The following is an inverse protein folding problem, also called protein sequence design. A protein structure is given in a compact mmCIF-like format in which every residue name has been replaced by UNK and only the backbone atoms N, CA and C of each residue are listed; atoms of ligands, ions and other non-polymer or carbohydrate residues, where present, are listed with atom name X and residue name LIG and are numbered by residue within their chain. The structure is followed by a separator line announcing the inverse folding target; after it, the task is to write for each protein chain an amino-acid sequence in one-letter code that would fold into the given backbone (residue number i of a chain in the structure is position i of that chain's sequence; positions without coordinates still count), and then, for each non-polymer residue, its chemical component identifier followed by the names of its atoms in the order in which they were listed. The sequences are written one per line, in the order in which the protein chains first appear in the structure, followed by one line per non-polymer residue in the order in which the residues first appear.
data_IF_940286684580
#
_entry.id   IF_940286684580
#
_cell.length_a   1.000
_cell.length_b   1.000
_cell.length_c   1.000
_cell.angle_alpha   90.00
_cell.angle_beta   90.00
_cell.angle_gamma   90.00
#
_symmetry.space_group_name_H-M   'P 1'
#
loop_
_entity.id
_entity.type
_entity.pdbx_description
1 polymer ?
#
# COMPACT_ATOMS: atom_id res chain seq x y z
N UNK A 1 -5.52 67.31 -14.69
CA UNK A 1 -6.09 66.64 -15.84
C UNK A 1 -4.64 65.88 -16.08
N UNK A 2 -5.11 64.58 -15.80
CA UNK A 2 -3.74 63.52 -15.81
C UNK A 2 -4.66 61.74 -15.23
N UNK A 3 -5.90 61.90 -15.91
CA UNK A 3 -6.73 60.61 -15.42
C UNK A 3 -6.72 59.77 -16.66
N UNK A 4 -6.42 60.53 -18.33
CA UNK A 4 -7.11 59.46 -19.45
C UNK A 4 -5.69 58.95 -19.88
N UNK A 5 -4.81 59.33 -19.84
CA UNK A 5 -3.47 58.14 -20.22
C UNK A 5 -3.49 56.83 -19.11
N UNK A 6 -3.32 57.28 -17.71
CA UNK A 6 -3.95 55.97 -16.13
C UNK A 6 -4.55 55.28 -17.29
N UNK A 7 -6.39 55.86 -17.41
CA UNK A 7 -7.46 54.70 -17.70
C UNK A 7 -6.81 54.25 -19.03
N UNK A 8 -6.36 54.66 -19.87
CA UNK A 8 -5.83 53.89 -21.19
C UNK A 8 -4.95 52.58 -21.12
N UNK A 9 -4.05 52.60 -19.76
CA UNK A 9 -2.89 52.23 -19.72
C UNK A 9 -3.55 50.91 -18.94
N UNK A 10 -4.10 51.20 -17.80
CA UNK A 10 -4.90 50.23 -17.42
C UNK A 10 -5.83 49.20 -17.98
N UNK A 11 -6.37 49.51 -19.10
CA UNK A 11 -7.54 49.08 -19.76
C UNK A 11 -6.61 48.06 -20.96
N UNK A 12 -5.65 48.88 -21.43
CA UNK A 12 -4.39 47.78 -22.19
C UNK A 12 -3.96 46.49 -21.51
N UNK A 13 -3.65 46.91 -20.20
CA UNK A 13 -2.91 46.08 -18.97
C UNK A 13 -3.92 44.61 -18.56
N UNK A 14 -5.35 45.20 -18.58
CA UNK A 14 -6.33 44.18 -18.07
C UNK A 14 -7.04 43.21 -19.69
N UNK A 15 -6.85 44.10 -21.01
CA UNK A 15 -6.91 43.30 -22.19
C UNK A 15 -5.61 42.46 -22.27
N UNK A 16 -4.24 42.83 -21.95
CA UNK A 16 -3.62 41.71 -21.88
C UNK A 16 -3.30 40.53 -20.84
N UNK A 17 -3.85 40.59 -20.07
CA UNK A 17 -3.76 39.63 -18.92
C UNK A 17 -5.11 38.95 -19.47
N UNK A 18 -6.34 39.32 -20.01
CA UNK A 18 -7.41 38.44 -20.44
C UNK A 18 -7.00 37.30 -21.76
N UNK A 19 -6.24 37.79 -22.53
CA UNK A 19 -5.36 37.43 -23.55
C UNK A 19 -4.66 36.15 -23.11
N UNK A 20 -3.71 36.51 -22.02
CA UNK A 20 -2.99 35.42 -21.66
C UNK A 20 -3.29 34.45 -20.56
N UNK A 21 -4.53 34.94 -19.73
CA UNK A 21 -5.35 33.41 -18.94
C UNK A 21 -6.18 33.34 -20.27
N UNK A 22 -6.79 33.43 -21.12
CA UNK A 22 -7.23 32.87 -22.49
C UNK A 22 -6.29 31.45 -22.57
N UNK A 23 -4.71 31.69 -22.66
CA UNK A 23 -4.23 30.81 -23.09
C UNK A 23 -3.65 29.85 -21.66
N UNK A 24 -3.22 30.44 -21.08
CA UNK A 24 -2.68 29.86 -19.46
C UNK A 24 -3.69 28.81 -18.77
N UNK A 25 -4.87 29.41 -18.77
CA UNK A 25 -5.99 28.56 -17.82
C UNK A 25 -6.13 27.24 -18.38
N UNK A 26 -6.31 26.93 -20.02
CA UNK A 26 -6.80 25.57 -20.61
C UNK A 26 -5.26 24.87 -20.15
N UNK A 27 -3.68 25.24 -20.68
CA UNK A 27 -2.57 24.92 -19.85
C UNK A 27 -2.85 24.65 -18.73
N UNK A 28 -3.21 24.80 -17.69
CA UNK A 28 -3.20 24.73 -16.32
C UNK A 28 -4.37 23.73 -16.09
N UNK A 29 -5.40 23.61 -16.51
CA UNK A 29 -6.48 23.02 -16.72
C UNK A 29 -6.08 21.16 -16.91
N UNK A 30 -5.54 21.22 -18.23
CA UNK A 30 -4.77 19.95 -18.89
C UNK A 30 -4.16 19.69 -17.50
N UNK A 31 -2.99 20.26 -16.92
CA UNK A 31 -2.25 19.98 -16.45
C UNK A 31 -2.88 19.52 -15.09
N UNK A 32 -3.69 20.00 -14.55
CA UNK A 32 -4.36 19.68 -13.06
C UNK A 32 -5.79 18.44 -13.67
N UNK A 33 -5.92 17.86 -14.70
CA UNK A 33 -6.46 17.18 -15.08
C UNK A 33 -5.54 15.81 -15.18
N UNK A 34 -4.11 16.10 -15.69
CA UNK A 34 -3.57 15.00 -16.06
C UNK A 34 -2.55 14.70 -14.01
N UNK A 35 -2.53 15.54 -13.51
CA UNK A 35 -2.12 15.43 -11.56
C UNK A 35 -3.39 14.47 -11.34
N UNK A 36 -4.14 14.56 -11.25
CA UNK A 36 -5.67 14.19 -10.79
C UNK A 36 -6.11 12.45 -11.50
N UNK A 37 -5.51 12.28 -12.40
CA UNK A 37 -5.75 11.10 -12.90
C UNK A 37 -4.62 10.49 -13.14
N UNK A 38 -3.16 10.65 -12.12
CA UNK A 38 -2.35 10.05 -12.04
C UNK A 38 -2.57 9.95 -10.48
N UNK A 39 -2.93 10.58 -9.42
CA UNK A 39 -3.39 10.60 -8.63
C UNK A 39 -4.21 9.32 -8.08
N UNK A 40 -5.38 9.00 -8.74
CA UNK A 40 -6.13 8.61 -8.60
C UNK A 40 -5.82 6.72 -9.67
N UNK A 41 -4.58 6.89 -10.34
CA UNK A 41 -4.10 5.84 -11.08
C UNK A 41 -3.06 5.06 -9.63
N UNK A 42 -2.37 6.04 -9.02
CA UNK A 42 -1.50 5.38 -8.07
C UNK A 42 -2.66 4.99 -6.82
N UNK A 43 -3.43 5.61 -6.63
CA UNK A 43 -4.55 5.17 -5.08
C UNK A 43 -5.43 3.84 -5.37
N UNK A 44 -5.81 3.75 -6.86
CA UNK A 44 -6.49 2.42 -7.95
C UNK A 44 -5.25 0.82 -7.76
N UNK A 45 -4.41 1.70 -8.11
CA UNK A 45 -2.92 1.05 -7.75
C UNK A 45 -2.74 0.05 -6.35
N UNK A 46 -2.89 1.02 -5.58
CA UNK A 46 -2.50 0.38 -4.04
C UNK A 46 -3.39 -0.20 -3.64
N UNK A 47 -4.46 0.13 -3.74
CA UNK A 47 -6.13 -0.28 -3.64
C UNK A 47 -5.83 -2.02 -3.79
N UNK A 48 -5.38 -2.19 -5.15
CA UNK A 48 -5.87 -3.47 -6.12
C UNK A 48 -4.41 -4.43 -4.56
N UNK A 49 -3.18 -3.65 -4.72
CA UNK A 49 -2.24 -4.70 -3.99
C UNK A 49 -2.57 -4.63 -2.17
N UNK A 50 -3.29 -3.74 -2.39
CA UNK A 50 -3.75 -3.72 -0.02
C UNK A 50 -5.40 -5.52 -0.17
N UNK A 51 -5.53 -5.57 -1.36
CA UNK A 51 -6.65 -6.23 -1.28
C UNK A 51 -6.10 -7.53 -0.87
N UNK A 52 -7.07 -8.40 0.71
CA UNK A 52 -6.78 -9.19 1.48
C UNK A 52 -6.83 -10.63 0.27
N UNK A 53 -5.92 -11.70 0.67
CA UNK A 53 -5.94 -12.91 -0.12
C UNK A 53 -7.11 -13.71 -0.09
N UNK A 54 -7.84 -13.78 -1.52
CA UNK A 54 -8.72 -14.83 -1.01
C UNK A 54 -8.70 -15.74 -0.86
N UNK A 55 -10.24 -16.70 -0.17
CA UNK A 55 -10.30 -17.86 0.53
C UNK A 55 -9.18 -19.25 -0.54
N UNK A 56 -9.37 -18.72 -1.46
CA UNK A 56 -8.93 -19.97 -2.65
C UNK A 56 -7.33 -19.21 -2.21
N UNK A 57 -6.47 -18.37 -2.59
CA UNK A 57 -5.19 -18.31 -2.63
C UNK A 57 -5.11 -18.46 -0.89
N UNK A 58 -5.16 -18.37 0.19
CA UNK A 58 -4.85 -18.53 1.41
C UNK A 58 -4.97 -20.03 1.05
N UNK A 59 -6.07 -20.77 0.89
CA UNK A 59 -6.34 -22.29 0.14
C UNK A 59 -5.08 -22.99 -0.03
N UNK A 60 -4.51 -22.12 -1.32
CA UNK A 60 -3.63 -22.92 -1.60
C UNK A 60 -2.33 -22.74 -0.64
N UNK A 61 -1.48 -21.48 -0.53
CA UNK A 61 -0.57 -21.04 0.12
C UNK A 61 -0.49 -21.98 1.79
N UNK A 62 -1.56 -22.72 2.57
CA UNK A 62 -1.50 -23.40 3.81
C UNK A 62 -1.21 -24.67 3.00
N UNK A 63 -1.94 -25.40 1.80
CA UNK A 63 -1.61 -26.54 1.38
C UNK A 63 -0.30 -26.65 0.73
N UNK A 64 0.28 -25.50 -0.15
CA UNK A 64 1.91 -24.94 -0.34
C UNK A 64 2.78 -25.78 1.15
N UNK A 65 2.47 -24.93 2.85
CA UNK A 65 3.03 -25.32 4.17
C UNK A 65 3.20 -26.35 3.88
N UNK A 66 1.86 -27.30 3.77
CA UNK A 66 1.09 -28.90 4.27
C UNK A 66 2.33 -29.64 3.27
N UNK A 67 2.39 -29.21 1.93
CA UNK A 67 3.38 -30.29 1.02
C UNK A 67 4.76 -30.08 1.91
N UNK A 68 5.02 -29.58 1.94
CA UNK A 68 6.14 -28.79 2.76
C UNK A 68 7.23 -29.29 3.77
N UNK A 69 5.67 -29.65 5.09
CA UNK A 69 6.49 -29.87 6.23
C UNK A 69 5.60 -30.80 7.07
N UNK A 70 4.36 -30.96 6.28
CA UNK A 70 3.92 -32.40 6.42
C UNK A 70 3.77 -33.44 5.89
N UNK A 71 4.71 -32.87 4.46
CA UNK A 71 4.92 -34.40 3.27
C UNK A 71 3.17 -34.76 2.84
N UNK A 72 2.56 -33.53 2.64
CA UNK A 72 1.12 -33.74 2.36
C UNK A 72 1.24 -33.62 -0.17
N UNK A 73 0.81 -34.85 -0.30
CA UNK A 73 0.87 -35.06 -1.95
C UNK A 73 -0.31 -34.35 -2.31
N UNK A 74 0.01 -33.61 -2.98
CA UNK A 74 -0.84 -32.71 -4.13
C UNK A 74 -2.42 -33.39 -4.32
N UNK A 75 -2.68 -34.88 -4.40
CA UNK A 75 -3.58 -35.90 -4.52
C UNK A 75 -4.74 -34.80 -3.30
N UNK A 76 -4.22 -34.84 -2.54
CA UNK A 76 -4.60 -34.82 -1.17
C UNK A 76 -5.33 -33.04 -1.15
N UNK A 77 -4.78 -32.41 -1.51
CA UNK A 77 -5.71 -30.89 -1.92
C UNK A 77 -7.08 -31.52 -2.70
N UNK A 78 -7.49 -32.16 -3.62
CA UNK A 78 -8.87 -32.23 -3.98
C UNK A 78 -9.78 -32.79 -3.30
N UNK A 79 -10.61 -32.15 -3.26
CA UNK A 79 -12.01 -32.55 -2.64
C UNK A 79 -12.18 -31.65 -1.22
N UNK A 80 -11.27 -31.11 -0.84
CA UNK A 80 -11.10 -31.01 0.78
C UNK A 80 -11.72 -29.47 0.98
N UNK A 81 -12.61 -28.82 1.40
CA UNK A 81 -12.92 -27.44 1.91
C UNK A 81 -11.74 -26.99 2.03
N UNK A 82 -12.20 -25.71 2.64
CA UNK A 82 -10.71 -24.56 3.19
C UNK A 82 -10.86 -24.84 4.52
N UNK A 83 -11.85 -25.16 5.43
CA UNK A 83 -11.85 -25.17 6.68
C UNK A 83 -10.78 -26.53 7.29
N UNK A 84 -11.39 -27.72 6.33
CA UNK A 84 -10.40 -28.77 6.74
C UNK A 84 -8.89 -28.64 6.28
N UNK A 85 -8.90 -27.85 5.25
CA UNK A 85 -6.93 -27.75 4.79
C UNK A 85 -6.49 -26.59 6.07
N UNK A 86 -7.52 -25.71 6.75
CA UNK A 86 -6.88 -24.78 8.08
C UNK A 86 -6.76 -26.33 9.30
N UNK A 87 -7.59 -27.16 9.45
CA UNK A 87 -7.43 -28.02 10.46
C UNK A 87 -6.19 -28.34 10.07
N UNK A 88 -6.13 -28.72 9.30
CA UNK A 88 -4.59 -29.72 8.55
C UNK A 88 -3.39 -28.83 9.01
N UNK A 89 -3.47 -27.40 8.73
CA UNK A 89 -2.59 -26.28 8.67
C UNK A 89 -2.22 -25.98 10.01
N UNK A 90 -3.29 -25.63 10.89
CA UNK A 90 -3.42 -25.69 12.35
C UNK A 90 -2.56 -26.52 13.02
N UNK A 91 -2.61 -27.84 13.00
CA UNK A 91 -2.12 -29.13 13.45
C UNK A 91 -0.87 -29.10 13.19
N UNK A 92 -0.15 -28.94 11.83
CA UNK A 92 0.85 -28.73 11.51
C UNK A 92 1.85 -27.85 12.67
N UNK A 93 1.39 -26.79 11.93
CA UNK A 93 1.94 -25.80 12.78
C UNK A 93 2.03 -25.26 14.36
N UNK A 94 1.24 -26.43 14.83
CA UNK A 94 1.52 -26.42 16.49
C UNK A 94 2.39 -27.51 16.63
N UNK A 95 2.74 -28.37 15.99
CA UNK A 95 4.02 -29.34 15.92
C UNK A 95 5.23 -28.31 15.96
N UNK A 96 4.99 -27.81 14.47
CA UNK A 96 6.26 -26.79 14.33
C UNK A 96 6.98 -25.76 15.92
N UNK A 97 5.67 -25.30 16.35
CA UNK A 97 6.20 -24.54 17.72
C UNK A 97 5.78 -24.92 18.93
N UNK A 98 5.72 -26.88 18.87
CA UNK A 98 6.04 -27.23 20.23
C UNK A 98 7.34 -28.24 20.07
N UNK A 99 8.41 -27.40 19.08
CA UNK A 99 9.75 -28.05 19.02
C UNK A 99 10.85 -27.29 19.79
N UNK A 100 11.15 -28.06 20.70
CA UNK A 100 11.88 -27.38 21.14
C UNK A 100 13.28 -28.29 21.29
N UNK A 101 14.26 -27.31 20.69
CA UNK A 101 15.98 -27.37 20.27
C UNK A 101 16.46 -28.51 21.26
N UNK A 102 16.90 -29.57 20.90
CA UNK A 102 17.37 -30.88 21.39
C UNK A 102 18.71 -29.52 22.23
N UNK A 103 19.37 -28.68 21.83
CA UNK A 103 20.58 -27.99 22.72
C UNK A 103 20.21 -27.29 23.97
N UNK A 104 18.69 -26.77 23.81
CA UNK A 104 18.03 -26.27 24.80
C UNK A 104 17.69 -26.90 26.62
N UNK A 105 17.94 -27.97 26.08
CA UNK A 105 17.61 -28.43 27.47
C UNK A 105 18.61 -29.71 28.26
N UNK A 106 20.19 -29.53 27.06
CA UNK A 106 21.60 -29.98 27.15
C UNK A 106 21.92 -29.93 28.22
N UNK A 107 21.56 -28.30 29.21
CA UNK A 107 22.77 -27.90 29.97
C UNK A 107 22.09 -28.41 31.62
N UNK A 108 20.97 -29.55 31.78
CA UNK A 108 20.21 -30.12 32.87
C UNK A 108 20.52 -30.92 33.10
N UNK A 109 20.58 -32.17 31.68
CA UNK A 109 20.63 -33.66 31.88
C UNK A 109 22.03 -34.41 30.45
N UNK A 110 22.65 -34.14 30.84
CA UNK A 110 23.67 -35.63 29.85
C UNK A 110 25.18 -36.00 29.78
N UNK A 111 24.73 -36.78 30.70
CA UNK A 111 25.04 -37.82 31.10
C UNK A 111 25.99 -38.88 30.42
N UNK A 112 26.35 -38.70 29.62
CA UNK A 112 26.55 -40.26 28.65
C UNK A 112 26.33 -40.66 27.30
N UNK A 113 25.78 -39.96 26.62
CA UNK A 113 25.80 -40.60 24.60
C UNK A 113 26.64 -40.10 23.88
N UNK A 114 27.24 -41.25 23.26
CA UNK A 114 28.35 -41.34 22.39
C UNK A 114 28.10 -40.05 21.02
N UNK A 115 29.21 -39.27 20.76
CA UNK A 115 29.09 -38.23 20.18
C UNK A 115 28.71 -39.44 18.51
N UNK A 116 28.22 -38.78 17.87
CA UNK A 116 28.38 -38.93 15.74
C UNK A 116 27.85 -37.54 15.68
N UNK A 117 29.93 -37.23 14.88
CA UNK A 117 29.66 -35.65 14.60
C UNK A 117 29.22 -35.48 13.28
N UNK A 118 28.18 -34.20 13.29
CA UNK A 118 27.59 -33.80 11.89
C UNK A 118 27.78 -32.34 11.84
N UNK A 119 28.74 -31.73 11.72
CA UNK A 119 29.56 -30.37 11.30
C UNK A 119 28.25 -29.63 10.18
N UNK A 120 27.69 -28.87 10.80
CA UNK A 120 26.80 -27.76 9.87
C UNK A 120 27.04 -26.44 9.62
N UNK A 121 27.89 -25.69 9.49
CA UNK A 121 28.04 -24.42 9.57
C UNK A 121 27.14 -23.84 8.73
N UNK A 122 26.44 -22.91 9.37
CA UNK A 122 25.65 -21.84 8.86
C UNK A 122 26.04 -19.98 9.64
N UNK A 123 27.31 -20.23 9.45
CA UNK A 123 26.43 -18.34 9.75
C UNK A 123 26.63 -17.74 8.58
N UNK A 124 25.72 -16.79 8.29
CA UNK A 124 25.10 -15.53 7.87
C UNK A 124 24.28 -14.73 8.49
N UNK A 125 24.67 -13.90 9.09
CA UNK A 125 24.23 -12.76 9.69
C UNK A 125 23.72 -11.96 8.56
N UNK A 126 22.31 -11.05 8.79
CA UNK A 126 22.02 -9.88 7.93
C UNK A 126 21.63 -8.62 8.90
N UNK A 127 21.77 -7.40 8.43
CA UNK A 127 21.89 -6.47 9.56
C UNK A 127 20.16 -5.72 8.37
N UNK A 128 20.00 -5.00 9.98
CA UNK A 128 18.80 -4.06 9.50
C UNK A 128 19.29 -2.59 8.88
N UNK A 129 18.79 -2.08 7.80
CA UNK A 129 19.02 -0.74 7.48
C UNK A 129 17.74 -0.14 7.90
N UNK A 130 17.33 1.00 8.58
CA UNK A 130 16.70 1.74 9.07
C UNK A 130 17.14 3.01 8.70
N UNK A 131 16.22 3.89 7.74
CA UNK A 131 16.04 4.92 7.33
C UNK A 131 14.87 5.92 7.35
N UNK A 132 14.69 6.91 8.00
CA UNK A 132 15.04 8.06 7.96
C UNK A 132 13.94 9.01 7.23
N UNK A 133 13.13 9.26 7.74
CA UNK A 133 11.89 10.87 7.85
C UNK A 133 12.60 11.42 6.68
N UNK A 134 11.63 11.63 5.79
CA UNK A 134 11.31 12.72 4.83
C UNK A 134 10.04 13.43 5.39
N UNK A 135 9.96 14.79 5.84
CA UNK A 135 8.92 15.95 5.50
C UNK A 135 8.99 16.20 4.17
N UNK A 136 7.89 16.26 3.26
CA UNK A 136 7.73 17.19 2.29
C UNK A 136 6.57 17.92 2.45
N UNK A 137 6.56 19.47 2.84
CA UNK A 137 6.24 20.35 2.60
C UNK A 137 4.83 20.40 1.79
N UNK A 138 4.47 20.01 0.62
CA UNK A 138 3.68 20.03 -0.12
C UNK A 138 2.42 19.18 -0.24
N UNK A 139 2.15 18.64 0.86
CA UNK A 139 0.92 18.43 1.59
C UNK A 139 -0.37 18.99 1.67
N UNK A 140 0.04 20.18 2.15
CA UNK A 140 -1.13 20.95 2.92
C UNK A 140 -1.58 22.12 1.43
N UNK A 141 -0.54 22.46 0.60
CA UNK A 141 -0.88 22.98 -0.30
C UNK A 141 -2.19 21.98 -1.16
N UNK A 142 -1.67 20.83 -1.48
CA UNK A 142 -2.48 19.84 -2.31
C UNK A 142 -3.94 19.81 -1.55
N UNK A 143 -3.88 19.77 -0.03
CA UNK A 143 -4.89 19.23 0.33
C UNK A 143 -6.13 20.77 0.63
N UNK A 144 -5.65 21.87 0.19
CA UNK A 144 -6.23 23.37 -0.42
C UNK A 144 -7.26 23.07 -1.05
N UNK A 145 -6.45 22.83 -2.36
CA UNK A 145 -7.23 22.36 -3.51
C UNK A 145 -8.03 21.18 -3.48
N UNK A 146 -8.43 20.65 -2.71
CA UNK A 146 -8.91 19.43 -2.48
C UNK A 146 -10.26 19.59 -1.41
N UNK A 147 -10.53 20.86 -1.02
CA UNK A 147 -11.20 21.09 -0.24
C UNK A 147 -12.52 22.30 -0.75
N UNK A 148 -13.87 21.37 -0.77
CA UNK A 148 -14.97 21.68 -1.90
C UNK A 148 -15.16 22.81 -1.19
N UNK A 149 -15.67 23.93 -1.93
CA UNK A 149 -16.55 25.05 -1.56
C UNK A 149 -17.80 24.88 -1.41
N UNK A 150 -18.76 24.90 -0.70
CA UNK A 150 -20.02 24.78 0.06
C UNK A 150 -20.83 25.27 -1.02
N UNK A 151 -21.61 24.92 -1.63
CA UNK A 151 -22.78 25.12 -2.85
C UNK A 151 -23.59 25.97 -2.21
N UNK A 152 -23.53 27.29 -2.04
CA UNK A 152 -24.51 27.79 -1.16
C UNK A 152 -25.46 27.82 -2.53
N UNK A 153 -26.50 27.84 -2.54
CA UNK A 153 -27.78 27.41 -2.64
C UNK A 153 -28.77 28.63 -3.54
N UNK A 154 -27.99 28.83 -4.76
CA UNK A 154 -28.95 29.62 -5.24
C UNK A 154 -30.61 28.86 -5.22
N UNK A 155 -31.76 29.78 -4.20
CA UNK A 155 -33.31 30.02 -4.21
C UNK A 155 -33.71 30.52 -5.39
N UNK A 156 -33.99 29.86 -6.27
CA UNK A 156 -34.53 30.05 -7.60
C UNK A 156 -36.41 30.57 -7.35
N UNK A 157 -36.67 31.12 -6.89
CA UNK A 157 -37.86 31.49 -6.67
C UNK A 157 -39.42 31.33 -7.74
N UNK A 158 -39.64 29.71 -8.25
CA UNK A 158 -40.91 29.68 -9.10
C UNK A 158 -41.48 30.38 -8.47
N UNK A 159 -42.14 31.63 -9.34
CA UNK A 159 -43.50 32.24 -8.98
C UNK A 159 -44.58 31.17 -9.76
N UNK A 160 -45.71 30.96 -9.19
CA UNK A 160 -46.59 29.93 -9.88
C UNK A 160 -48.10 30.97 -10.27
#
# INVERSE_FOLDING_TARGET
MMDADRLLAEMLQARERKEFYKVQKPRLLVELIEKKKKHFATLRAQEKRNKPPTKTQMKSQMFTYLKHMGGYKQSHRKGRSFDEIKKLFDREMRKVNDFIAIDSEAQESSTKRKAEHLESDISKKQKVHENVELVTDDSEELKKCMEIVPDDEDEVLIEA
#
